data_IF_685622480293
#
_entry.id   IF_685622480293
#
_cell.length_a   1.000
_cell.length_b   1.000
_cell.length_c   1.000
_cell.angle_alpha   90.00
_cell.angle_beta   90.00
_cell.angle_gamma   90.00
#
_symmetry.space_group_name_H-M   'P 1'
#
loop_
_entity.id
_entity.type
_entity.pdbx_description
1 polymer ?
#
# COMPACT_ATOMS: atom_id res chain seq x y z
N UNK A 1 5.12 -20.86 -1.71
CA UNK A 1 6.92 -19.83 -1.48
C UNK A 1 6.32 -19.01 -0.74
N UNK A 2 6.75 -18.14 -0.41
CA UNK A 2 6.46 -16.64 0.83
C UNK A 2 7.07 -15.23 0.00
N UNK A 3 6.68 -14.37 -0.03
CA UNK A 3 7.70 -13.31 -0.99
C UNK A 3 8.24 -12.90 -0.10
N UNK A 4 9.35 -12.04 -0.46
CA UNK A 4 10.38 -11.29 0.21
C UNK A 4 10.17 -10.12 0.32
N UNK A 5 11.53 -8.96 0.79
CA UNK A 5 10.71 -7.35 0.73
C UNK A 5 11.46 -7.02 -0.71
N UNK A 6 11.85 -7.88 -1.37
CA UNK A 6 12.67 -7.09 -2.69
C UNK A 6 11.68 -7.31 -3.75
N UNK A 7 10.72 -8.21 -3.15
CA UNK A 7 9.27 -8.47 -4.10
C UNK A 7 8.35 -7.35 -3.70
N UNK A 8 8.31 -7.08 -2.43
CA UNK A 8 6.85 -6.04 -2.05
C UNK A 8 7.78 -4.58 -2.63
N UNK A 9 8.86 -4.69 -2.82
CA UNK A 9 9.81 -3.52 -3.34
C UNK A 9 9.41 -2.87 -4.60
N UNK A 10 9.45 -4.66 -5.20
CA UNK A 10 8.95 -4.00 -6.88
C UNK A 10 7.45 -4.10 -6.85
N UNK A 11 6.36 -4.24 -6.11
CA UNK A 11 5.10 -3.88 -6.13
C UNK A 11 5.09 -2.32 -5.80
N UNK A 12 5.56 -1.78 -5.22
CA UNK A 12 5.94 -0.50 -4.87
C UNK A 12 6.09 0.58 -6.00
N UNK A 13 7.30 -0.05 -6.47
CA UNK A 13 7.92 0.26 -7.87
C UNK A 13 7.11 0.73 -8.76
N UNK A 14 6.00 -0.65 -8.99
CA UNK A 14 5.08 -0.55 -10.19
C UNK A 14 3.99 0.61 -10.08
N UNK A 15 3.48 0.45 -8.31
CA UNK A 15 2.33 1.58 -8.45
C UNK A 15 3.12 2.79 -8.07
N UNK A 16 3.97 2.91 -7.90
CA UNK A 16 4.67 4.67 -7.86
C UNK A 16 4.76 5.15 -9.54
N UNK A 17 4.88 3.84 -10.52
CA UNK A 17 5.12 4.37 -12.09
C UNK A 17 3.84 4.65 -12.06
N UNK A 18 2.87 4.56 -11.89
CA UNK A 18 1.03 4.68 -11.90
C UNK A 18 0.89 5.94 -11.57
N UNK A 19 1.20 6.05 -10.06
CA UNK A 19 0.80 7.14 -9.04
C UNK A 19 1.38 8.41 -9.49
N UNK A 20 2.67 8.19 -9.54
CA UNK A 20 3.69 9.81 -9.42
C UNK A 20 3.40 10.63 -10.75
N UNK A 21 2.97 9.99 -12.15
CA UNK A 21 2.53 11.19 -13.24
C UNK A 21 0.78 11.56 -12.65
N UNK A 22 0.39 10.82 -12.04
CA UNK A 22 -1.37 11.36 -12.14
C UNK A 22 -0.91 12.66 -11.08
N UNK A 23 0.23 12.20 -10.21
CA UNK A 23 -0.04 13.58 -8.71
C UNK A 23 -0.23 14.79 -8.88
N UNK A 24 -0.81 15.79 -8.70
CA UNK A 24 -0.88 17.33 -9.19
C UNK A 24 -1.26 17.54 -10.35
N UNK A 25 -1.85 16.62 -11.21
CA UNK A 25 -2.31 16.64 -12.74
C UNK A 25 -4.56 17.14 -12.53
N UNK A 26 -4.22 17.25 -13.54
CA UNK A 26 -5.89 17.63 -13.77
C UNK A 26 -6.60 15.99 -13.78
N UNK A 27 -6.32 15.19 -12.88
CA UNK A 27 -7.10 13.99 -12.67
C UNK A 27 -8.21 13.96 -12.60
N UNK A 28 -9.01 13.47 -13.97
CA UNK A 28 -10.71 12.81 -13.21
C UNK A 28 -10.63 11.91 -12.25
N UNK A 29 -11.96 12.70 -11.10
CA UNK A 29 -12.28 11.55 -9.94
C UNK A 29 -13.53 11.46 -10.68
N UNK A 30 -13.90 9.87 -9.65
CA UNK A 30 -14.96 9.18 -9.88
C UNK A 30 -15.44 8.96 -8.29
N UNK A 31 -16.78 9.38 -8.06
CA UNK A 31 -16.86 8.84 -6.59
C UNK A 31 -17.60 7.36 -6.68
N UNK A 32 -16.94 6.50 -5.52
CA UNK A 32 -17.36 5.24 -5.52
C UNK A 32 -19.06 5.29 -5.11
N UNK A 33 -19.26 6.08 -4.15
CA UNK A 33 -20.32 6.24 -3.23
C UNK A 33 -21.81 7.24 -3.56
N UNK A 34 -22.93 6.54 -3.50
CA UNK A 34 -24.19 7.43 -2.96
C UNK A 34 -24.19 7.87 -2.26
N UNK A 35 -24.23 9.30 -2.01
CA UNK A 35 -24.50 9.77 -0.09
C UNK A 35 -23.57 9.81 0.50
N UNK A 36 -21.98 9.40 -0.46
CA UNK A 36 -20.92 9.80 0.73
C UNK A 36 -20.16 10.73 -0.15
N UNK A 37 -18.32 10.29 0.04
CA UNK A 37 -17.49 11.15 -0.74
C UNK A 37 -16.62 10.25 -0.43
N UNK A 38 -16.19 9.25 -1.12
CA UNK A 38 -15.33 8.05 -1.56
C UNK A 38 -14.95 8.42 -2.69
N UNK A 39 -13.96 9.08 -3.40
CA UNK A 39 -13.40 9.04 -4.57
C UNK A 39 -12.01 8.23 -5.08
N UNK A 40 -12.22 8.16 -6.33
CA UNK A 40 -11.52 7.03 -6.83
C UNK A 40 -10.89 7.76 -7.66
N UNK A 41 -9.76 7.95 -8.31
CA UNK A 41 -8.63 8.21 -9.53
C UNK A 41 -8.41 7.27 -10.25
N UNK A 42 -8.05 7.01 -11.73
CA UNK A 42 -7.52 6.22 -12.87
C UNK A 42 -6.06 6.02 -11.96
N UNK A 43 -5.72 6.42 -11.28
CA UNK A 43 -4.16 6.20 -10.58
C UNK A 43 -4.21 5.06 -9.57
N UNK A 44 -5.54 4.87 -9.01
CA UNK A 44 -5.94 4.20 -8.06
C UNK A 44 -5.99 2.93 -8.80
N UNK A 45 -6.81 3.09 -9.65
CA UNK A 45 -6.95 1.55 -10.69
C UNK A 45 -5.96 0.97 -10.96
N UNK A 46 -5.12 2.00 -11.60
CA UNK A 46 -3.65 1.60 -12.76
C UNK A 46 -2.54 0.81 -11.77
N UNK A 47 -2.99 1.49 -10.64
CA UNK A 47 -1.67 1.47 -9.37
C UNK A 47 -2.23 -0.40 -9.11
N UNK A 48 -3.45 -0.75 -8.70
CA UNK A 48 -3.70 -1.67 -8.30
C UNK A 48 -3.25 -2.82 -9.58
N UNK A 49 -3.82 -2.51 -10.74
CA UNK A 49 -3.70 -3.38 -12.10
C UNK A 49 -2.15 -4.31 -11.84
N UNK A 50 -1.42 -2.91 -11.81
CA UNK A 50 0.07 -3.54 -11.97
C UNK A 50 0.45 -4.39 -10.86
N UNK A 51 -0.22 -3.51 -9.68
CA UNK A 51 0.38 -4.63 -8.51
C UNK A 51 -0.20 -6.26 -9.19
N UNK A 52 -1.48 -6.46 -8.90
CA UNK A 52 -1.99 -7.60 -9.06
C UNK A 52 -1.46 -8.40 -10.17
N UNK A 53 -0.60 -8.10 -11.51
CA UNK A 53 -0.08 -8.56 -12.38
C UNK A 53 1.27 -9.36 -11.90
N UNK A 54 1.86 -8.59 -11.50
CA UNK A 54 2.57 -9.06 -10.69
C UNK A 54 3.19 -10.29 -9.58
N UNK A 55 1.65 -9.85 -8.73
CA UNK A 55 1.41 -10.82 -7.82
C UNK A 55 0.80 -11.92 -8.39
N UNK A 56 -0.25 -11.79 -9.61
CA UNK A 56 -0.16 -13.84 -10.15
C UNK A 56 0.76 -13.88 -10.69
N UNK A 57 1.73 -13.41 -11.69
CA UNK A 57 2.63 -13.76 -12.50
C UNK A 57 3.66 -14.78 -11.36
N UNK A 58 3.78 -14.26 -10.23
CA UNK A 58 4.82 -14.61 -9.16
C UNK A 58 4.21 -15.89 -8.11
N UNK A 59 3.07 -15.41 -7.73
CA UNK A 59 2.27 -16.26 -6.85
C UNK A 59 0.50 -16.35 -7.28
N UNK A 60 0.41 -16.88 -8.20
CA UNK A 60 -1.00 -17.57 -8.57
C UNK A 60 -1.70 -18.53 -8.19
N UNK A 61 -1.15 -18.97 -6.78
CA UNK A 61 -2.27 -19.38 -5.91
C UNK A 61 -2.48 -18.69 -4.57
N UNK A 62 -2.24 -17.26 -4.65
CA UNK A 62 -2.26 -16.62 -3.75
C UNK A 62 -3.41 -15.50 -4.15
N UNK A 63 -4.55 -15.35 -2.78
CA UNK A 63 -5.82 -14.37 -2.84
C UNK A 63 -5.45 -12.83 -2.91
N UNK A 64 -6.06 -12.00 -3.34
CA UNK A 64 -6.13 -10.85 -3.27
C UNK A 64 -7.20 -10.41 -2.87
N UNK A 65 -7.01 -9.41 -1.57
CA UNK A 65 -7.85 -8.14 -1.19
C UNK A 65 -7.46 -6.50 -1.70
N UNK A 66 -8.45 -6.31 -2.57
CA UNK A 66 -8.10 -4.96 -3.41
C UNK A 66 -8.95 -3.51 -3.14
N UNK A 67 -8.86 -2.58 -3.03
CA UNK A 67 -9.87 -1.48 -3.02
C UNK A 67 -10.54 -1.43 -4.32
N UNK A 68 -9.57 -0.95 -5.58
CA UNK A 68 -10.75 -0.85 -6.58
C UNK A 68 -11.08 -2.12 -7.27
N UNK A 69 -10.38 -3.36 -7.29
CA UNK A 69 -10.87 -4.16 -8.34
C UNK A 69 -11.30 -4.90 -7.12
N UNK A 70 -12.12 -6.00 -7.98
CA UNK A 70 -12.98 -7.47 -7.26
C UNK A 70 -11.50 -8.44 -6.44
N UNK A 71 -12.24 -9.03 -5.43
CA UNK A 71 -11.37 -9.44 -4.58
C UNK A 71 -11.18 -11.33 -5.31
N UNK A 72 -9.79 -11.96 -5.08
CA UNK A 72 -10.05 -13.23 -5.40
C UNK A 72 -9.37 -13.86 -4.70
N UNK A 73 -9.66 -15.52 -4.53
CA UNK A 73 -9.55 -16.28 -3.29
C UNK A 73 -9.03 -16.02 -2.22
N UNK A 74 -9.97 -15.01 -1.29
CA UNK A 74 -9.98 -15.20 0.24
C UNK A 74 -9.84 -16.02 1.22
N UNK A 75 -10.33 -17.59 0.43
CA UNK A 75 -10.23 -18.25 0.88
C UNK A 75 -8.84 -19.28 0.98
N UNK A 76 -8.05 -18.65 0.29
CA UNK A 76 -6.73 -18.60 0.39
C UNK A 76 -6.05 -18.91 1.61
N UNK A 77 -4.64 -19.76 1.96
CA UNK A 77 -4.04 -19.33 2.96
C UNK A 77 -3.26 -18.46 2.78
N UNK A 78 -2.36 -17.43 2.19
CA UNK A 78 -1.93 -16.69 1.45
C UNK A 78 -2.87 -15.48 0.90
N UNK A 79 -3.07 -14.38 1.24
CA UNK A 79 -3.48 -13.43 0.99
C UNK A 79 -3.20 -11.95 0.91
N UNK A 80 -2.47 -11.51 -0.58
CA UNK A 80 -2.32 -10.13 -0.25
C UNK A 80 -3.27 -8.82 0.19
N UNK A 81 -3.26 -7.59 0.68
CA UNK A 81 -4.27 -6.74 1.01
C UNK A 81 -3.79 -5.43 0.35
N UNK A 82 -4.20 -4.70 -0.36
CA UNK A 82 -3.88 -3.61 -1.21
C UNK A 82 -4.45 -2.87 -1.43
N UNK A 83 -4.02 -1.51 -0.80
CA UNK A 83 -4.80 0.04 -1.39
C UNK A 83 -3.30 0.89 -1.69
N UNK A 84 -4.10 0.97 -3.03
CA UNK A 84 -3.09 1.72 -4.23
C UNK A 84 -2.77 3.44 -3.53
N UNK A 85 -3.59 3.80 -3.33
CA UNK A 85 -3.49 5.13 -3.39
C UNK A 85 -4.29 5.33 -1.50
N UNK A 86 -3.60 4.95 -0.61
CA UNK A 86 -4.16 5.59 0.89
C UNK A 86 -4.20 6.90 1.03
N UNK A 87 -5.28 7.58 1.20
CA UNK A 87 -5.75 8.98 1.42
C UNK A 87 -5.49 9.88 -0.31
N UNK A 88 -6.42 9.03 -0.93
CA UNK A 88 -7.12 9.65 -2.18
C UNK A 88 -7.21 10.89 -2.17
N UNK A 89 -8.53 11.32 -1.26
CA UNK A 89 -8.08 13.05 -0.63
C UNK A 89 -7.08 13.99 -0.90
N UNK A 90 -6.10 12.95 -0.23
CA UNK A 90 -4.83 14.24 -0.52
C UNK A 90 -4.26 13.97 -1.77
N UNK A 91 -4.28 12.96 -2.31
CA UNK A 91 -3.64 12.86 -3.18
C UNK A 91 -4.62 13.99 -4.75
N UNK A 92 -5.98 13.51 -4.45
CA UNK A 92 -6.68 14.41 -5.32
C UNK A 92 -6.09 16.21 -5.20
N UNK A 93 -6.05 16.30 -3.93
CA UNK A 93 -5.87 17.90 -3.48
C UNK A 93 -4.62 18.47 -3.52
N UNK A 94 -3.49 17.19 -3.63
CA UNK A 94 -2.41 17.69 -4.27
C UNK A 94 -1.27 17.91 -2.77
N UNK A 95 -1.84 16.86 -1.71
CA UNK A 95 -1.18 17.22 -0.97
C UNK A 95 -0.72 16.09 -0.52
N UNK A 96 0.91 15.99 -0.19
CA UNK A 96 1.84 14.35 -0.38
C UNK A 96 1.81 13.70 0.91
N UNK A 97 0.42 13.72 1.44
CA UNK A 97 0.19 13.14 2.81
C UNK A 97 -0.60 11.75 2.04
N UNK A 98 -0.59 10.69 1.05
CA UNK A 98 -0.66 9.42 0.70
C UNK A 98 0.54 8.48 0.44
N UNK A 99 0.09 7.16 0.49
CA UNK A 99 0.92 6.67 0.16
C UNK A 99 0.20 5.01 -0.34
N UNK A 100 0.87 4.09 -1.14
CA UNK A 100 0.81 2.84 -1.36
C UNK A 100 0.97 1.78 -0.26
N UNK A 101 -0.61 1.17 0.17
CA UNK A 101 -0.30 0.16 1.07
C UNK A 101 -0.61 -1.59 0.72
N UNK A 102 0.48 -2.17 0.74
CA UNK A 102 0.21 -3.56 0.55
C UNK A 102 0.45 -4.47 1.45
N UNK A 103 0.00 -5.40 2.16
CA UNK A 103 0.12 -6.19 3.28
C UNK A 103 0.16 -7.49 2.70
N UNK A 104 0.66 -8.72 3.64
CA UNK A 104 0.30 -10.12 3.04
C UNK A 104 0.54 -10.84 4.74
N UNK A 105 -0.95 -11.32 4.14
CA UNK A 105 -1.58 -12.13 5.38
C UNK A 105 -1.06 -13.39 5.04
N UNK A 106 -0.48 -14.45 6.03
CA UNK A 106 -0.48 -15.81 5.72
C UNK A 106 -1.36 -16.40 7.04
N UNK A 107 -2.31 -17.81 6.62
CA UNK A 107 -3.05 -18.29 7.81
C UNK A 107 -3.72 -17.28 8.76
N UNK A 108 -4.62 -16.56 8.25
CA UNK A 108 -4.86 -15.17 8.77
C UNK A 108 -4.60 -14.43 9.78
N UNK A 109 -2.96 -14.61 9.55
CA UNK A 109 -2.23 -13.42 10.46
C UNK A 109 -1.55 -12.50 9.67
N UNK A 110 -1.40 -11.06 9.86
CA UNK A 110 -0.86 -10.07 9.44
C UNK A 110 0.67 -10.19 9.37
N UNK A 111 1.29 -10.74 8.19
CA UNK A 111 2.90 -11.54 8.61
C UNK A 111 3.92 -10.73 7.74
N UNK A 112 3.71 -9.73 7.00
CA UNK A 112 4.51 -8.61 6.30
C UNK A 112 3.86 -7.39 5.84
N UNK A 113 4.11 -6.28 5.57
CA UNK A 113 3.87 -5.38 4.89
C UNK A 113 4.16 -4.05 4.46
N UNK A 114 4.21 -3.26 3.29
CA UNK A 114 4.61 -2.39 3.03
C UNK A 114 4.31 -1.12 2.88
N UNK A 115 4.44 -0.06 3.62
CA UNK A 115 4.04 1.84 3.05
C UNK A 115 5.06 2.24 2.45
N UNK A 116 4.68 2.85 1.42
CA UNK A 116 5.31 3.65 0.51
C UNK A 116 4.95 4.65 -0.08
N UNK A 117 6.00 5.61 0.27
CA UNK A 117 5.35 6.91 -0.09
C UNK A 117 6.01 7.39 -1.25
N UNK A 118 5.70 7.61 -2.26
CA UNK A 118 6.81 7.40 -3.69
C UNK A 118 6.87 9.04 -4.04
N UNK A 119 6.04 9.93 -3.98
CA UNK A 119 6.23 11.55 -3.57
C UNK A 119 7.82 11.78 -2.65
N UNK A 120 7.47 11.30 -1.49
CA UNK A 120 8.51 12.07 -0.43
C UNK A 120 9.92 11.00 -0.15
N UNK A 121 9.98 9.90 -1.62
CA UNK A 121 10.77 8.78 -1.50
C UNK A 121 10.74 8.00 -0.14
N UNK A 122 10.08 8.00 0.72
CA UNK A 122 10.11 7.41 1.79
C UNK A 122 9.43 5.85 1.43
N UNK A 123 9.69 5.20 2.34
CA UNK A 123 9.43 3.75 2.08
C UNK A 123 9.56 2.91 3.57
N UNK A 124 8.18 2.42 3.94
CA UNK A 124 8.33 1.62 5.62
C UNK A 124 7.99 0.10 5.10
N UNK A 125 8.70 -0.66 6.01
CA UNK A 125 8.59 -2.33 5.61
C UNK A 125 8.69 -3.44 7.01
N UNK A 126 8.43 -4.22 6.95
CA UNK A 126 8.05 -4.88 7.93
C UNK A 126 7.48 -6.41 7.58
N UNK A 127 8.42 -7.47 8.15
CA UNK A 127 8.49 -8.94 7.65
C UNK A 127 7.81 -9.58 8.71
N UNK A 128 7.17 -8.76 9.93
CA UNK A 128 6.82 -9.67 11.19
C UNK A 128 7.98 -9.88 12.23
N UNK A 129 9.27 -9.89 12.19
CA UNK A 129 10.05 -9.54 13.45
C UNK A 129 10.38 -8.40 13.66
N UNK A 130 10.84 -7.59 12.17
CA UNK A 130 11.15 -6.09 12.29
C UNK A 130 10.62 -4.91 11.25
N UNK A 131 10.59 -4.32 11.80
CA UNK A 131 10.44 -3.05 10.84
C UNK A 131 11.59 -2.38 10.19
N UNK A 132 12.03 -1.32 9.32
CA UNK A 132 12.70 -0.47 8.81
C UNK A 132 12.23 0.56 7.94
N UNK A 133 12.91 1.77 8.04
CA UNK A 133 12.84 2.80 6.81
C UNK A 133 13.65 2.91 5.74
N UNK A 134 13.71 3.37 4.93
CA UNK A 134 13.88 3.79 3.49
C UNK A 134 13.91 4.72 2.90
N UNK A 135 14.69 5.88 2.84
CA UNK A 135 14.36 7.24 2.58
C UNK A 135 15.75 8.22 2.03
N UNK A 136 15.35 9.13 1.56
CA UNK A 136 16.63 10.27 1.28
C UNK A 136 17.15 10.19 2.70
N UNK A 137 17.30 9.89 3.53
CA UNK A 137 18.41 9.82 4.55
C UNK A 137 19.39 8.64 5.47
N UNK A 138 18.68 7.41 4.10
CA UNK A 138 19.22 6.35 4.39
C UNK A 138 18.29 5.20 4.96
N UNK A 139 18.82 4.14 5.02
CA UNK A 139 18.03 3.11 5.64
C UNK A 139 18.13 3.08 7.26
N UNK A 140 17.48 2.61 7.77
CA UNK A 140 17.27 2.25 9.48
C UNK A 140 16.10 1.43 10.04
N UNK A 141 16.78 0.65 11.06
CA UNK A 141 15.61 -0.12 11.33
C UNK A 141 14.89 0.36 12.20
N UNK A 142 13.37 0.31 12.46
CA UNK A 142 12.35 1.37 13.53
C UNK A 142 11.75 0.47 14.27
N UNK A 143 11.30 1.11 14.87
CA UNK A 143 10.52 0.32 16.53
C UNK A 143 9.73 1.74 17.05
N UNK A 144 8.54 1.45 17.59
CA UNK A 144 7.79 1.88 18.38
C UNK A 144 8.13 2.68 19.75
N UNK A 145 7.61 3.73 19.79
CA UNK A 145 8.66 4.37 20.94
C UNK A 145 7.41 3.41 22.19
N UNK A 146 8.07 3.30 23.51
CA UNK A 146 7.65 2.66 24.56
C UNK A 146 6.61 4.12 24.94
N UNK A 147 5.29 3.80 25.32
CA UNK A 147 4.61 4.47 25.66
C UNK A 147 3.27 3.42 26.75
N UNK A 148 3.63 3.96 28.30
CA UNK A 148 2.95 3.15 29.00
C UNK A 148 1.61 3.03 29.78
N UNK A 149 1.01 4.99 28.99
CA UNK A 149 -0.37 4.95 29.22
C UNK A 149 -0.84 6.06 28.07
N UNK A 150 -2.40 5.46 28.28
CA UNK A 150 -3.22 6.88 27.08
C UNK A 150 -2.65 8.51 26.90
N UNK A 151 -2.35 8.59 28.25
CA UNK A 151 -1.67 9.48 28.56
C UNK A 151 0.00 10.59 27.96
N UNK A 152 0.36 9.48 28.01
CA UNK A 152 1.47 9.47 27.30
C UNK A 152 2.08 9.46 25.24
N UNK A 153 0.64 9.14 24.98
CA UNK A 153 0.16 9.16 23.73
C UNK A 153 0.67 10.67 22.92
N UNK A 154 0.54 10.22 21.43
CA UNK A 154 0.76 11.33 20.84
C UNK A 154 0.40 11.16 19.83
N UNK A 155 -0.97 12.16 19.20
CA UNK A 155 -1.81 11.40 18.65
C UNK A 155 -1.87 12.73 17.39
#
# INVERSE_FOLDING_TARGET
>A
MLPDRDFFFKLAEAASAETLPRFRTGIAVTNKEDGGYDPVTEGDQAAESAIRALIEARFPQHGILGEEHGNVGLDREHIWVIDPIDGTRAFISGVPVWGTLIGFQSAGRASMGIMDQPFTKERYFADGEAAWYFGPDGERKIRTRECASLSDAVL
#
